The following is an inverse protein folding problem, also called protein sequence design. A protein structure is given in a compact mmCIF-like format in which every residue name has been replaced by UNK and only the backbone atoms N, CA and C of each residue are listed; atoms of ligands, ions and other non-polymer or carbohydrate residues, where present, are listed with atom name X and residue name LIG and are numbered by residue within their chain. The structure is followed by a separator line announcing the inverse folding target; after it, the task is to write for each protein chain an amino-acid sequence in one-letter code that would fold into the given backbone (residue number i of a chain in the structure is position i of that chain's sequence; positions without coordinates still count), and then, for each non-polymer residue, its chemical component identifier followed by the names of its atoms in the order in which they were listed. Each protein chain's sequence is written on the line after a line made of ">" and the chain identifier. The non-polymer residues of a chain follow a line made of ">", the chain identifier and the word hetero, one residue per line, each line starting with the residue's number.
data_IF_391562986466
#
_entry.id   IF_391562986466
#
_cell.length_a   1.000
_cell.length_b   1.000
_cell.length_c   1.000
_cell.angle_alpha   90.00
_cell.angle_beta   90.00
_cell.angle_gamma   90.00
#
_symmetry.space_group_name_H-M   'P 1'
#
loop_
_entity.id
_entity.type
_entity.pdbx_description
1 polymer ?
#
# COMPACT_ATOMS: atom_id res chain seq x y z
N UNK A 1 2.90 -13.96 12.59
CA UNK A 1 4.07 -12.67 12.49
C UNK A 1 3.95 -11.89 11.15
N UNK A 2 4.59 -10.89 11.02
CA UNK A 2 4.04 -9.90 10.26
C UNK A 2 4.92 -9.97 9.02
N UNK A 3 5.23 -9.69 7.79
CA UNK A 3 6.24 -9.87 6.69
C UNK A 3 6.16 -8.60 5.71
N UNK A 4 7.56 -8.18 5.71
CA UNK A 4 7.76 -7.08 5.19
C UNK A 4 9.03 -7.74 3.99
N UNK A 5 8.80 -7.07 2.59
CA UNK A 5 9.24 -8.05 1.51
C UNK A 5 9.84 -6.44 0.79
N UNK A 6 10.40 -6.82 -0.29
CA UNK A 6 11.04 -5.64 -1.16
C UNK A 6 11.37 -6.59 -2.69
N UNK A 7 10.93 -6.09 -3.58
CA UNK A 7 11.39 -6.80 -5.19
C UNK A 7 11.63 -5.69 -5.92
N UNK A 8 11.83 -6.15 -7.15
CA UNK A 8 11.80 -4.96 -8.25
C UNK A 8 11.33 -5.36 -9.42
N UNK A 9 10.57 -4.52 -9.67
CA UNK A 9 9.31 -5.39 -11.19
C UNK A 9 9.64 -4.71 -12.57
N UNK A 10 9.32 -5.23 -13.66
CA UNK A 10 9.16 -4.40 -14.49
C UNK A 10 7.27 -4.27 -14.45
N UNK A 11 7.02 -2.93 -15.32
CA UNK A 11 5.66 -2.22 -15.58
C UNK A 11 4.52 -4.08 -15.86
N UNK A 12 4.86 -4.74 -17.04
CA UNK A 12 3.91 -5.95 -17.23
C UNK A 12 3.86 -6.77 -16.02
N UNK A 13 5.26 -6.75 -15.13
CA UNK A 13 5.03 -7.80 -14.35
C UNK A 13 4.34 -7.20 -12.64
N UNK A 14 4.43 -5.83 -12.49
CA UNK A 14 3.33 -5.19 -11.42
C UNK A 14 2.27 -5.39 -12.02
N UNK A 15 1.51 -4.87 -13.23
CA UNK A 15 0.11 -4.77 -13.68
C UNK A 15 -0.01 -6.64 -13.13
N UNK A 16 0.07 -7.43 -14.18
CA UNK A 16 0.02 -8.73 -13.28
C UNK A 16 0.17 -9.21 -11.74
N UNK A 17 0.85 -8.88 -11.26
CA UNK A 17 0.58 -8.99 -9.78
C UNK A 17 -0.73 -8.32 -9.26
N UNK A 18 -1.01 -7.08 -9.53
CA UNK A 18 -1.85 -6.62 -9.25
C UNK A 18 -3.27 -7.32 -9.07
N UNK A 19 -3.33 -7.38 -10.53
CA UNK A 19 -4.76 -8.38 -11.08
C UNK A 19 -4.85 -9.71 -10.39
N UNK A 20 -3.89 -10.44 -10.27
CA UNK A 20 -3.21 -11.70 -8.79
C UNK A 20 -3.95 -11.38 -7.82
N UNK A 21 -3.50 -10.42 -7.32
CA UNK A 21 -3.79 -9.82 -5.37
C UNK A 21 -5.03 -9.35 -5.46
N UNK A 22 -5.98 -8.94 -6.65
CA UNK A 22 -7.19 -8.38 -6.46
C UNK A 22 -8.08 -8.77 -5.54
N UNK A 23 -8.53 -8.16 -4.74
CA UNK A 23 -9.75 -8.77 -4.11
C UNK A 23 -10.94 -8.01 -3.95
N UNK A 24 -12.25 -8.25 -3.31
CA UNK A 24 -13.35 -7.44 -3.56
C UNK A 24 -13.18 -6.04 -2.59
N UNK A 25 -12.10 -6.44 -1.67
CA UNK A 25 -12.09 -5.12 -0.33
C UNK A 25 -10.36 -4.57 -0.85
N UNK A 26 -10.42 -4.52 -2.33
CA UNK A 26 -8.78 -4.14 -2.70
C UNK A 26 -8.95 -2.66 -2.72
N UNK A 27 -8.25 -2.01 -2.55
CA UNK A 27 -8.56 -0.21 -3.41
C UNK A 27 -7.29 0.44 -3.71
N UNK A 28 -6.75 1.17 -4.05
CA UNK A 28 -5.65 2.14 -4.83
C UNK A 28 -5.64 3.19 -4.77
N UNK A 29 -4.56 3.88 -4.45
CA UNK A 29 -4.46 5.12 -4.39
C UNK A 29 -2.97 5.60 -5.21
N UNK A 30 -3.28 6.14 -6.32
CA UNK A 30 -2.37 6.35 -6.98
C UNK A 30 -1.50 7.56 -7.37
N UNK A 31 -0.26 7.91 -7.53
CA UNK A 31 0.30 9.12 -7.18
C UNK A 31 1.14 9.70 -8.45
N UNK A 32 0.82 10.75 -9.05
CA UNK A 32 1.70 11.41 -10.53
C UNK A 32 2.89 12.56 -9.52
N UNK A 33 3.48 13.45 -10.19
CA UNK A 33 3.93 14.98 -9.84
C UNK A 33 3.21 15.54 -9.58
N UNK A 34 1.79 15.93 -10.22
CA UNK A 34 0.65 17.07 -10.30
C UNK A 34 -0.63 16.54 -9.34
N UNK A 35 -0.63 15.47 -9.50
CA UNK A 35 -2.10 14.57 -9.07
C UNK A 35 -2.07 13.59 -8.18
N UNK A 36 -3.04 13.49 -7.66
CA UNK A 36 -3.22 12.08 -7.02
C UNK A 36 -4.68 11.30 -7.84
N UNK A 37 -4.97 9.96 -7.22
CA UNK A 37 -6.54 9.60 -8.04
C UNK A 37 -7.53 9.74 -6.59
N UNK A 38 -7.19 9.49 -5.41
CA UNK A 38 -8.06 9.41 -4.13
C UNK A 38 -8.03 7.55 -4.13
N UNK A 39 -9.01 7.68 -2.90
CA UNK A 39 -9.21 6.09 -3.24
C UNK A 39 -9.74 5.33 -4.69
N UNK A 40 -9.77 4.54 -4.82
CA UNK A 40 -10.39 3.61 -5.83
C UNK A 40 -10.15 2.23 -5.61
N UNK A 41 -11.46 1.58 -6.40
CA UNK A 41 -11.29 0.71 -6.33
C UNK A 41 -11.22 -0.07 -7.72
N UNK A 42 -10.93 0.25 -8.96
CA UNK A 42 -10.57 -0.14 -9.82
C UNK A 42 -9.28 0.50 -10.57
N UNK A 43 -8.29 -0.12 -10.77
CA UNK A 43 -7.55 0.19 -11.62
C UNK A 43 -7.79 1.15 -13.05
N UNK A 44 -7.28 2.50 -12.97
CA UNK A 44 -7.68 3.00 -14.38
C UNK A 44 -6.85 3.08 -15.56
N UNK A 45 -7.18 2.65 -16.98
CA UNK A 45 -6.87 2.42 -17.86
C UNK A 45 -5.35 2.88 -18.26
N UNK A 46 -4.94 4.09 -18.00
CA UNK A 46 -3.77 4.87 -18.01
C UNK A 46 -2.77 4.57 -16.81
N UNK A 47 -2.83 3.15 -16.21
CA UNK A 47 -1.82 2.42 -15.27
C UNK A 47 -0.78 2.23 -16.12
N UNK A 48 0.43 1.86 -15.64
CA UNK A 48 0.80 2.31 -14.05
C UNK A 48 1.11 3.90 -13.85
N UNK A 49 0.96 4.14 -12.56
CA UNK A 49 1.12 6.00 -12.20
C UNK A 49 2.82 5.17 -11.79
N UNK A 50 3.65 6.57 -11.11
CA UNK A 50 4.82 6.57 -11.44
C UNK A 50 4.81 6.15 -9.76
N UNK A 51 3.92 6.30 -8.41
CA UNK A 51 4.17 6.18 -7.93
C UNK A 51 2.75 5.33 -7.37
N UNK A 52 2.21 4.60 -6.13
CA UNK A 52 1.35 3.97 -6.23
C UNK A 52 1.17 3.41 -4.64
N UNK A 53 0.13 3.02 -4.52
CA UNK A 53 -0.35 1.84 -3.32
C UNK A 53 -1.59 0.76 -3.40
N UNK A 54 -1.58 -0.50 -3.24
CA UNK A 54 -2.96 -1.68 -3.44
C UNK A 54 -2.87 -2.12 -2.02
N UNK A 55 -3.67 -1.78 -1.45
CA UNK A 55 -4.03 -2.24 0.00
C UNK A 55 -5.56 -2.60 0.16
N UNK A 56 -5.56 -3.63 1.20
CA UNK A 56 -6.92 -4.35 1.68
C UNK A 56 -6.60 -4.50 3.23
N UNK A 57 -7.59 -5.38 4.16
CA UNK A 57 -7.52 -5.70 5.56
C UNK A 57 -5.85 -6.09 5.64
N UNK A 58 -5.58 -7.10 4.48
CA UNK A 58 -4.40 -7.90 4.46
C UNK A 58 -2.98 -7.62 4.20
N UNK A 59 -3.03 -6.66 3.62
CA UNK A 59 -1.58 -6.22 3.07
C UNK A 59 -1.85 -4.62 2.24
N UNK A 60 -0.84 -3.67 2.34
CA UNK A 60 -0.37 -2.91 1.52
C UNK A 60 0.98 -3.60 0.71
N UNK A 61 0.47 -3.00 -0.63
CA UNK A 61 1.57 -3.15 -1.69
C UNK A 61 1.81 -1.75 -1.99
N UNK A 62 3.02 -1.22 -1.82
CA UNK A 62 3.73 0.17 -2.66
C UNK A 62 4.43 -0.14 -3.58
N UNK A 63 4.52 0.82 -4.75
CA UNK A 63 5.34 0.68 -5.88
C UNK A 63 5.89 2.12 -6.22
N UNK A 64 7.41 2.59 -6.65
CA UNK A 64 7.71 4.02 -7.20
C UNK A 64 8.84 3.14 -8.68
N UNK A 65 8.38 3.82 -9.23
CA UNK A 65 8.94 4.04 -10.53
C UNK A 65 10.74 4.27 -10.36
N UNK A 66 11.64 3.70 -10.31
CA UNK A 66 13.28 3.60 -10.66
C UNK A 66 13.74 3.20 -11.98
N UNK A 67 13.87 4.39 -13.23
CA UNK A 67 14.50 3.89 -14.29
C UNK A 67 13.13 3.22 -15.41
N UNK A 68 13.40 1.99 -15.81
CA UNK A 68 12.54 1.24 -16.53
C UNK A 68 12.04 -0.03 -15.52
N UNK A 69 12.17 0.35 -14.41
CA UNK A 69 11.59 -0.81 -13.45
C UNK A 69 10.58 0.43 -12.27
N UNK A 70 10.07 -0.84 -10.98
CA UNK A 70 9.78 -0.67 -10.49
C UNK A 70 10.09 -1.10 -8.91
N UNK A 71 10.76 -0.36 -8.18
CA UNK A 71 10.54 -0.51 -6.48
C UNK A 71 9.40 -1.17 -5.95
N UNK A 72 9.18 -2.26 -5.49
CA UNK A 72 8.43 -2.60 -4.38
C UNK A 72 8.27 -3.11 -3.32
N UNK A 73 7.47 -2.57 -2.30
CA UNK A 73 7.53 -2.72 -0.89
C UNK A 73 5.90 -3.65 -0.51
N UNK A 74 6.26 -4.82 -0.26
CA UNK A 74 4.99 -5.26 0.57
C UNK A 74 5.03 -5.45 2.47
N UNK A 75 3.94 -4.95 2.62
CA UNK A 75 3.79 -5.71 4.14
C UNK A 75 2.47 -5.74 4.40
N UNK A 76 2.34 -6.86 5.07
CA UNK A 76 1.64 -8.19 5.22
C UNK A 76 0.81 -8.25 6.38
N UNK A 77 0.03 -8.81 7.22
CA UNK A 77 -0.62 -9.02 8.72
C UNK A 77 0.14 -10.72 8.52
N UNK A 78 0.50 -10.98 7.24
CA UNK A 78 0.96 -12.61 7.19
C UNK A 78 1.92 -13.08 6.48
N UNK A 79 3.00 -13.90 6.67
CA UNK A 79 4.02 -14.38 5.52
C UNK A 79 2.69 -14.91 4.55
N UNK A 80 2.93 -14.37 3.57
CA UNK A 80 2.17 -14.65 2.36
C UNK A 80 3.71 -15.18 1.45
N UNK A 81 3.88 -16.84 0.65
CA UNK A 81 4.53 -17.13 0.02
C UNK A 81 4.75 -16.18 -1.77
N UNK A 82 5.78 -15.66 -1.12
CA UNK A 82 5.63 -14.73 -2.64
C UNK A 82 6.78 -15.20 -3.94
N UNK A 83 7.18 -16.26 -3.42
CA UNK A 83 8.12 -16.94 -4.58
C UNK A 83 9.52 -16.52 -4.26
N UNK A 84 10.91 -16.93 -5.23
CA UNK A 84 11.60 -16.38 -5.42
C UNK A 84 12.24 -15.27 -5.60
N UNK A 85 11.30 -13.70 -5.64
CA UNK A 85 11.82 -12.86 -6.02
C UNK A 85 12.09 -11.94 -5.06
N UNK A 86 11.22 -12.09 -4.25
CA UNK A 86 11.08 -11.09 -2.92
C UNK A 86 12.44 -11.70 -1.84
N UNK A 87 13.41 -10.31 -1.38
CA UNK A 87 13.74 -10.02 -0.27
C UNK A 87 13.56 -9.58 0.84
N UNK A 88 13.11 -10.33 2.02
CA UNK A 88 12.61 -9.93 2.88
C UNK A 88 13.42 -9.24 3.34
N UNK A 89 12.65 -7.73 4.10
CA UNK A 89 13.87 -7.00 5.52
C UNK A 89 13.89 -7.75 6.51
N UNK A 90 15.47 -7.71 6.99
CA UNK A 90 15.68 -8.62 8.27
C UNK A 90 15.18 -7.61 9.49
N UNK A 91 14.07 -8.38 10.10
CA UNK A 91 13.07 -7.76 11.31
C UNK A 91 12.42 -8.86 11.73
N UNK A 92 12.12 -8.60 13.56
CA UNK A 92 11.29 -9.42 13.97
C UNK A 92 9.88 -8.51 13.82
N UNK A 93 9.54 -8.88 12.52
CA UNK A 93 8.14 -8.04 12.04
C UNK A 93 6.66 -8.22 13.08
N UNK A 94 6.42 -7.27 13.75
CA UNK A 94 4.60 -7.49 14.41
C UNK A 94 4.02 -6.03 13.71
N UNK A 95 2.90 -6.23 14.02
CA UNK A 95 1.87 -5.50 13.42
C UNK A 95 0.59 -4.85 14.43
N UNK A 96 0.49 -3.32 14.66
CA UNK A 96 -0.55 -2.96 15.08
C UNK A 96 -1.26 -1.88 13.93
N UNK A 97 -2.62 -2.23 14.10
CA UNK A 97 -4.06 -1.55 13.52
C UNK A 97 -4.46 -0.70 14.15
N UNK A 98 -4.47 0.75 14.17
CA UNK A 98 -4.97 1.58 14.33
C UNK A 98 -6.08 2.07 13.00
N UNK A 99 -7.43 2.80 14.11
CA UNK A 99 -8.50 3.56 13.01
C UNK A 99 -7.91 5.18 12.84
N UNK A 100 -8.02 5.33 11.56
CA UNK A 100 -7.46 7.14 11.21
C UNK A 100 -8.79 7.07 10.90
N UNK A 101 -9.15 8.87 11.27
CA UNK A 101 -9.95 10.01 10.89
C UNK A 101 -9.71 10.59 10.05
N UNK A 102 -10.72 10.63 8.74
CA UNK A 102 -10.42 11.39 7.83
C UNK A 102 -11.00 12.91 8.23
N UNK A 103 -10.78 13.66 7.55
CA UNK A 103 -11.20 14.77 8.03
C UNK A 103 -12.79 15.19 7.03
N UNK A 104 -13.49 15.33 7.88
CA UNK A 104 -14.71 15.92 7.24
C UNK A 104 -14.72 16.68 6.55
N UNK A 105 -16.03 16.46 4.83
CA UNK A 105 -15.86 17.37 3.85
C UNK A 105 -15.75 18.66 4.13
N UNK A 106 -16.36 19.11 5.13
CA UNK A 106 -16.47 20.82 5.91
C UNK A 106 -14.97 21.38 6.28
N UNK A 107 -13.89 20.48 6.32
CA UNK A 107 -12.86 20.91 7.03
C UNK A 107 -11.57 21.73 5.90
N UNK A 108 -11.11 22.83 6.54
CA UNK A 108 -10.55 23.90 5.39
C UNK A 108 -8.90 23.29 5.13
N UNK A 109 -8.88 22.48 6.31
CA UNK A 109 -7.03 22.05 6.45
C UNK A 109 -6.80 21.17 5.09
N UNK A 110 -5.81 21.40 4.77
CA UNK A 110 -5.29 20.56 3.64
C UNK A 110 -4.93 19.35 3.77
N UNK A 111 -4.98 18.10 3.10
CA UNK A 111 -5.32 18.11 1.57
C UNK A 111 -6.98 18.26 1.19
N UNK A 112 -7.52 19.34 0.92
CA UNK A 112 -8.64 19.60 0.31
C UNK A 112 -8.80 18.20 -0.78
N UNK A 113 -10.10 17.73 -0.52
CA UNK A 113 -10.95 16.95 -1.47
C UNK A 113 -10.41 15.68 -1.97
N UNK A 114 -9.78 14.96 -1.10
CA UNK A 114 -9.76 13.12 -1.17
C UNK A 114 -10.91 13.04 -0.55
N UNK A 115 -12.10 12.90 -1.47
CA UNK A 115 -13.16 11.95 -1.00
C UNK A 115 -12.71 10.80 0.05
N UNK A 116 -13.47 9.89 0.71
CA UNK A 116 -13.11 8.65 1.30
C UNK A 116 -14.66 8.09 1.32
N UNK A 117 -15.67 8.54 0.72
CA UNK A 117 -16.99 7.51 1.32
C UNK A 117 -16.72 6.61 0.51
N UNK A 118 -15.85 6.06 -0.42
CA UNK A 118 -15.56 4.67 -0.79
C UNK A 118 -15.21 3.52 0.11
N UNK A 119 -14.37 4.23 1.23
CA UNK A 119 -13.91 3.45 1.91
C UNK A 119 -13.60 4.16 3.38
N UNK A 120 -13.29 3.00 4.73
CA UNK A 120 -13.08 3.38 5.88
C UNK A 120 -11.58 2.91 6.19
N UNK A 121 -10.93 4.18 6.20
CA UNK A 121 -9.62 3.38 5.96
C UNK A 121 -8.91 3.84 7.48
N UNK A 122 -7.47 2.89 7.94
CA UNK A 122 -7.07 2.74 8.90
C UNK A 122 -5.74 2.94 8.63
N UNK A 123 -4.61 2.91 9.72
CA UNK A 123 -3.43 3.00 9.82
C UNK A 123 -2.84 0.96 10.32
N UNK A 124 -1.71 0.74 9.71
CA UNK A 124 -0.91 -0.49 10.11
C UNK A 124 0.21 -0.02 10.56
N UNK A 125 0.77 -0.84 11.60
CA UNK A 125 2.13 -0.02 12.10
C UNK A 125 3.27 -1.53 12.07
N UNK A 126 3.87 -1.25 10.87
CA UNK A 126 4.85 -2.26 11.46
C UNK A 126 6.37 -1.37 11.98
N UNK A 127 5.80 -2.89 13.12
CA UNK A 127 7.16 -2.65 14.04
C UNK A 127 8.21 -3.35 14.49
N UNK A 128 9.27 -3.64 15.10
CA UNK A 128 10.67 -4.66 15.07
C UNK A 128 10.20 -4.99 16.78
N UNK A 129 9.82 -6.62 16.98
CA UNK A 129 9.28 -6.31 18.46
C UNK A 129 10.22 -6.44 19.15
N UNK A 130 11.70 -6.44 19.06
CA UNK A 130 12.83 -6.69 20.17
C UNK A 130 13.00 -4.75 20.49
N UNK A 131 12.84 -3.80 19.65
CA UNK A 131 13.18 -2.51 19.55
C UNK A 131 11.94 -1.39 19.98
N UNK A 132 10.68 -2.46 19.43
CA UNK A 132 9.32 -1.29 19.26
C UNK A 132 9.24 -0.27 18.26
N UNK A 133 10.44 -0.17 17.71
CA UNK A 133 10.65 0.53 16.57
C UNK A 133 9.23 0.66 15.43
N UNK A 134 8.45 1.88 15.03
CA UNK A 134 7.93 1.83 14.14
C UNK A 134 8.84 2.08 13.17
N UNK A 135 8.97 0.79 11.47
CA UNK A 135 9.65 1.13 10.68
C UNK A 135 8.75 1.73 8.82
N UNK A 136 7.97 1.09 9.65
CA UNK A 136 6.68 1.59 8.22
C UNK A 136 5.26 1.73 8.82
N UNK A 137 4.60 2.57 7.96
CA UNK A 137 3.11 2.88 7.88
C UNK A 137 1.93 2.63 6.43
N UNK A 138 1.34 1.66 6.85
CA UNK A 138 0.70 0.88 5.90
C UNK A 138 -0.97 1.88 5.98
N UNK A 139 -1.24 1.70 4.78
CA UNK A 139 -3.07 1.95 4.95
C UNK A 139 -3.59 0.61 4.87
N UNK A 140 -4.91 0.51 5.72
CA UNK A 140 -5.60 -0.73 6.15
C UNK A 140 -7.10 0.21 5.44
N UNK A 141 -7.88 -0.92 5.18
CA UNK A 141 -9.38 -1.34 5.61
C UNK A 141 -10.27 -1.03 6.95
N UNK A 142 -11.09 -0.48 7.35
CA UNK A 142 -11.44 -0.60 8.97
C UNK A 142 -12.75 -1.44 8.90
#
# INVERSE_FOLDING_TARGET
>A
MAYVGTTFLTEDRLKLLLVDWQTKETYYFLRWCDRVSGFISQLPENFPSPAGQMFNREFELRWKKQGDKFSVLILSKIRKDLGEKWHEIPAKWTYQDRNASMYPVTETRFPKAIQSEIVNVGQRYFQDSDTKTIHFIALTVV
#
